data_IF_781960513762
#
_entry.id   IF_781960513762
#
_cell.length_a   1.000
_cell.length_b   1.000
_cell.length_c   1.000
_cell.angle_alpha   90.00
_cell.angle_beta   90.00
_cell.angle_gamma   90.00
#
_symmetry.space_group_name_H-M   'P 1'
#
loop_
_entity.id
_entity.type
_entity.pdbx_description
1 polymer ?
#
# COMPACT_ATOMS: atom_id res chain seq x y z
N UNK A 1 2.48 7.49 14.79
CA UNK A 1 2.52 6.55 13.95
C UNK A 1 2.77 7.52 12.34
N UNK A 2 3.06 7.52 11.22
CA UNK A 2 3.54 8.10 10.51
C UNK A 2 2.37 7.58 9.45
N UNK A 3 1.51 8.25 8.86
CA UNK A 3 0.86 8.28 7.58
C UNK A 3 1.37 8.55 6.12
N UNK A 4 2.39 9.05 6.59
CA UNK A 4 3.48 9.44 5.47
C UNK A 4 4.25 8.87 4.64
N UNK A 5 4.14 7.24 5.13
CA UNK A 5 5.07 6.21 4.83
C UNK A 5 3.65 5.29 4.89
N UNK A 6 3.43 4.49 3.56
CA UNK A 6 2.40 3.76 2.69
C UNK A 6 3.18 2.35 2.45
N UNK A 7 2.69 1.58 2.14
CA UNK A 7 2.30 -0.04 1.80
C UNK A 7 1.13 0.07 1.12
N UNK A 8 1.19 0.07 -0.34
CA UNK A 8 -0.11 -0.25 -1.09
C UNK A 8 -0.14 -1.71 -1.66
N UNK A 9 -1.04 -2.77 -1.30
CA UNK A 9 -1.58 -3.90 -1.02
C UNK A 9 -1.80 -3.62 -3.64
N UNK A 10 -1.64 -5.10 -4.20
CA UNK A 10 -1.92 -5.18 -5.34
C UNK A 10 -3.71 -4.76 -6.00
N UNK A 11 -4.51 -4.67 -4.46
CA UNK A 11 -5.72 -3.95 -4.60
C UNK A 11 -6.26 -2.70 -5.11
N UNK A 12 -5.19 -2.03 -4.60
CA UNK A 12 -4.84 -0.69 -4.44
C UNK A 12 -4.70 0.30 -5.75
N UNK A 13 -3.80 -0.69 -6.89
CA UNK A 13 -3.37 -0.65 -8.03
C UNK A 13 -4.22 -1.16 -8.86
N UNK A 14 -4.94 -1.68 -8.41
CA UNK A 14 -5.84 -2.55 -9.37
C UNK A 14 -7.59 -1.18 -9.20
N UNK A 15 -7.79 -1.63 -8.13
CA UNK A 15 -9.21 -0.53 -8.09
C UNK A 15 -8.72 1.04 -8.70
N UNK A 16 -7.60 1.76 -8.57
CA UNK A 16 -7.01 2.83 -9.34
C UNK A 16 -6.90 3.08 -10.24
N UNK A 17 -6.36 1.85 -11.17
CA UNK A 17 -6.17 1.90 -12.63
C UNK A 17 -7.39 1.51 -13.22
N UNK A 18 -8.59 0.94 -12.73
CA UNK A 18 -10.26 1.26 -12.91
C UNK A 18 -10.71 2.54 -12.55
N UNK A 19 -10.46 2.98 -11.76
CA UNK A 19 -11.37 4.18 -11.14
C UNK A 19 -10.08 5.34 -10.77
N UNK A 20 -9.06 5.72 -11.57
CA UNK A 20 -8.60 7.26 -11.15
C UNK A 20 -9.11 7.78 -10.26
N UNK A 21 -10.30 8.65 -10.50
CA UNK A 21 -10.89 9.05 -9.52
C UNK A 21 -11.24 8.79 -7.97
N UNK A 22 -11.54 7.16 -7.35
CA UNK A 22 -11.12 6.68 -6.39
C UNK A 22 -10.38 6.86 -5.32
N UNK A 23 -11.00 6.96 -3.71
CA UNK A 23 -9.76 7.13 -3.04
C UNK A 23 -8.46 6.64 -3.00
N UNK A 24 -8.40 4.98 -3.61
CA UNK A 24 -7.13 4.71 -4.09
C UNK A 24 -6.73 5.47 -5.39
N UNK A 25 -7.15 5.76 -6.27
CA UNK A 25 -6.66 6.90 -7.48
C UNK A 25 -5.99 7.96 -6.52
N UNK A 26 -6.33 8.40 -5.99
CA UNK A 26 -5.80 9.62 -5.32
C UNK A 26 -5.08 9.29 -4.13
N UNK A 27 -4.81 8.22 -3.43
CA UNK A 27 -3.70 7.79 -2.47
C UNK A 27 -2.43 7.77 -3.58
N UNK A 28 -2.35 6.95 -4.93
CA UNK A 28 -1.40 6.96 -5.96
C UNK A 28 -1.11 8.34 -6.57
N UNK A 29 -1.97 9.22 -6.66
CA UNK A 29 -1.67 10.72 -6.70
C UNK A 29 -0.50 11.38 -5.61
N UNK A 30 -1.30 11.24 -4.55
CA UNK A 30 -0.24 11.59 -3.50
C UNK A 30 1.04 10.75 -3.61
N UNK A 31 1.30 9.69 -3.94
CA UNK A 31 2.67 8.64 -3.70
C UNK A 31 3.59 9.31 -5.37
N UNK A 32 2.58 9.48 -6.36
CA UNK A 32 3.24 10.23 -6.97
C UNK A 32 4.32 11.85 -7.19
N UNK A 33 3.23 12.39 -6.44
CA UNK A 33 3.66 13.26 -6.36
C UNK A 33 4.33 14.07 -4.49
N UNK A 34 4.74 13.01 -4.59
CA UNK A 34 5.52 12.63 -3.48
C UNK A 34 5.25 13.39 -2.10
N UNK A 35 3.87 13.66 -2.02
CA UNK A 35 3.35 13.82 -0.49
C UNK A 35 3.78 12.20 0.45
N UNK A 36 3.31 11.46 -0.12
CA UNK A 36 3.42 10.29 0.21
C UNK A 36 4.76 9.13 -0.14
N UNK A 37 5.28 8.60 0.85
CA UNK A 37 6.48 7.55 0.54
C UNK A 37 5.96 6.80 0.43
N UNK A 38 5.76 5.75 -0.42
CA UNK A 38 5.34 4.36 -1.22
C UNK A 38 6.98 3.51 -0.53
N UNK A 39 6.92 2.69 0.56
CA UNK A 39 7.83 1.62 0.89
C UNK A 39 7.16 0.48 0.48
N UNK A 40 8.14 0.01 -0.28
CA UNK A 40 8.10 -1.37 -0.92
C UNK A 40 9.12 -2.35 -0.94
N UNK A 41 8.87 -3.66 -0.94
CA UNK A 41 10.05 -4.72 -0.94
C UNK A 41 9.62 -5.50 -2.33
N UNK A 42 11.02 -5.94 -2.79
CA UNK A 42 10.89 -6.84 -4.28
C UNK A 42 10.22 -7.99 -4.52
N UNK A 43 9.79 -8.57 -3.20
CA UNK A 43 8.23 -9.68 -3.34
C UNK A 43 7.12 -8.98 -3.58
N UNK A 44 6.77 -8.04 -2.47
CA UNK A 44 5.50 -7.11 -3.17
C UNK A 44 5.71 -6.71 -4.52
N UNK A 45 6.57 -5.66 -5.00
CA UNK A 45 6.68 -5.36 -6.35
C UNK A 45 6.40 -6.72 -7.41
N UNK A 46 6.97 -8.03 -7.28
CA UNK A 46 6.93 -8.65 -8.15
C UNK A 46 5.46 -9.41 -8.15
N UNK A 47 4.84 -9.17 -7.06
CA UNK A 47 3.46 -9.91 -6.59
C UNK A 47 2.46 -8.73 -7.80
N UNK A 48 2.49 -7.61 -7.02
CA UNK A 48 1.57 -6.17 -8.23
C UNK A 48 1.94 -6.28 -9.27
N UNK A 49 3.39 -6.50 -9.69
CA UNK A 49 3.88 -6.91 -11.23
C UNK A 49 3.23 -8.07 -11.97
N UNK A 50 2.99 -8.64 -10.95
CA UNK A 50 2.50 -10.44 -11.79
C UNK A 50 0.86 -9.95 -11.75
N UNK A 51 0.55 -9.79 -11.38
CA UNK A 51 -1.19 -9.40 -11.32
C UNK A 51 -1.68 -8.48 -12.28
N UNK A 52 -0.66 -7.34 -12.39
CA UNK A 52 -1.21 -6.14 -13.30
C UNK A 52 -1.09 -6.55 -14.43
N UNK A 53 0.18 -7.16 -15.08
CA UNK A 53 0.54 -7.69 -16.43
C UNK A 53 -0.61 -9.17 -16.66
N UNK A 54 -1.11 -9.41 -15.65
CA UNK A 54 -2.40 -10.48 -16.15
C UNK A 54 -3.38 -9.62 -16.48
N UNK A 55 -4.13 -8.33 -16.43
CA UNK A 55 -4.94 -7.10 -16.32
C UNK A 55 -4.53 -6.75 -18.16
N UNK A 56 -5.34 -6.73 -19.07
CA UNK A 56 -4.57 -6.16 -20.09
C UNK A 56 -5.07 -4.73 -20.14
N UNK A 57 -5.77 -3.91 -19.53
CA UNK A 57 -6.10 -2.84 -19.39
C UNK A 57 -5.10 -2.02 -18.49
N UNK A 58 -4.61 -2.50 -17.58
CA UNK A 58 -3.58 -2.58 -16.52
C UNK A 58 -2.36 -2.29 -17.00
N UNK A 59 -1.65 -3.44 -17.90
CA UNK A 59 -0.69 -3.97 -18.23
C UNK A 59 -0.53 -2.84 -19.15
N UNK A 60 -1.11 -2.07 -19.75
CA UNK A 60 -0.93 -0.86 -20.88
C UNK A 60 -0.17 0.34 -19.93
N UNK A 61 -0.67 0.41 -18.81
CA UNK A 61 -0.53 1.54 -18.37
C UNK A 61 0.60 1.29 -16.69
N UNK A 62 1.22 0.24 -17.26
CA UNK A 62 2.26 0.34 -16.01
C UNK A 62 3.53 1.18 -16.25
N UNK A 63 3.85 1.41 -17.70
CA UNK A 63 4.93 2.85 -17.36
C UNK A 63 4.10 3.89 -16.53
N UNK A 64 3.52 4.34 -16.33
CA UNK A 64 2.93 5.19 -15.32
C UNK A 64 2.76 4.62 -13.60
N UNK A 65 3.13 3.26 -13.64
CA UNK A 65 2.63 2.70 -11.74
C UNK A 65 4.44 2.73 -11.55
N UNK A 66 5.11 2.03 -12.58
CA UNK A 66 6.73 1.46 -12.44
C UNK A 66 7.20 2.72 -11.56
N UNK A 67 6.95 4.01 -11.85
CA UNK A 67 8.22 4.82 -11.66
C UNK A 67 7.52 5.29 -9.60
N UNK A 68 6.72 4.49 -9.34
CA UNK A 68 6.10 4.58 -8.25
C UNK A 68 7.14 4.18 -6.85
N UNK A 69 7.79 3.18 -7.86
CA UNK A 69 8.64 1.95 -6.70
C UNK A 69 9.94 2.52 -7.24
N UNK A 70 10.28 3.64 -6.44
CA UNK A 70 11.58 4.32 -6.50
C UNK A 70 12.40 3.49 -5.94
N UNK A 71 13.77 3.28 -5.88
CA UNK A 71 14.99 2.13 -5.38
C UNK A 71 15.09 3.06 -4.08
N UNK A 72 15.28 4.24 -3.49
CA UNK A 72 15.49 5.19 -2.71
C UNK A 72 14.28 4.37 -1.61
N UNK A 73 13.01 3.95 -1.61
CA UNK A 73 11.78 3.83 -1.01
C UNK A 73 11.77 2.14 -1.12
N UNK A 74 12.70 1.47 -1.54
CA UNK A 74 12.99 0.17 -1.49
C UNK A 74 13.08 -0.77 0.16
N UNK A 75 12.44 -1.62 0.94
CA UNK A 75 12.77 -1.78 1.88
C UNK A 75 13.94 -2.87 1.81
N UNK A 76 15.26 -3.37 1.79
CA UNK A 76 15.92 -4.30 1.56
C UNK A 76 16.25 -5.31 1.71
N UNK A 77 15.72 -5.59 3.31
CA UNK A 77 15.62 -6.33 4.64
C UNK A 77 14.43 -8.06 4.10
N UNK A 78 15.14 -8.70 4.67
CA UNK A 78 14.08 -9.73 4.60
C UNK A 78 12.66 -9.81 5.21
N UNK A 79 11.81 -10.35 4.92
CA UNK A 79 10.34 -9.86 5.80
C UNK A 79 10.36 -11.01 6.28
N UNK A 80 9.54 -11.23 7.74
CA UNK A 80 9.16 -11.83 8.71
C UNK A 80 7.71 -12.75 7.98
N UNK A 81 7.90 -13.10 6.64
CA UNK A 81 6.24 -13.77 6.75
C UNK A 81 5.05 -14.45 7.21
N UNK A 82 6.18 -15.59 8.02
CA UNK A 82 5.74 -16.28 9.14
C UNK A 82 5.02 -15.88 9.86
N UNK A 83 5.24 -14.89 10.77
CA UNK A 83 4.58 -13.78 11.61
C UNK A 83 3.05 -13.73 11.78
N UNK A 84 2.94 -14.03 10.24
CA UNK A 84 1.78 -13.21 9.64
C UNK A 84 0.90 -14.53 9.09
N UNK A 85 0.91 -15.69 10.15
CA UNK A 85 0.69 -16.86 9.38
C UNK A 85 -1.17 -17.05 9.39
N UNK A 86 -1.68 -15.96 10.74
CA UNK A 86 -2.85 -15.57 11.18
C UNK A 86 -3.55 -14.93 9.90
N UNK A 87 -2.93 -14.02 8.81
CA UNK A 87 -3.67 -14.14 7.77
C UNK A 87 -4.05 -15.22 6.19
N UNK A 88 -5.11 -15.18 6.24
CA UNK A 88 -5.50 -16.31 5.74
C UNK A 88 -4.75 -16.20 4.67
N UNK A 89 -4.83 -15.32 3.38
CA UNK A 89 -4.03 -15.69 2.23
C UNK A 89 -2.34 -15.58 2.19
N UNK A 90 -1.60 -16.56 1.74
CA UNK A 90 0.30 -16.29 1.96
C UNK A 90 0.37 -15.50 1.12
N UNK A 91 -0.15 -15.23 0.06
CA UNK A 91 0.29 -14.01 -0.95
C UNK A 91 -0.04 -12.51 -0.14
N UNK A 92 -1.02 -12.41 0.49
CA UNK A 92 -1.06 -11.12 1.25
C UNK A 92 -0.05 -10.83 2.46
N UNK A 93 0.43 -11.97 3.12
CA UNK A 93 0.94 -11.87 4.42
C UNK A 93 2.49 -11.20 4.27
N UNK A 94 2.93 -10.86 3.22
CA UNK A 94 4.05 -10.23 2.57
C UNK A 94 4.02 -8.55 2.49
N UNK A 95 2.66 -8.11 2.31
CA UNK A 95 2.34 -6.50 2.79
C UNK A 95 2.11 -6.07 4.24
N UNK A 96 2.03 -7.29 5.10
CA UNK A 96 1.44 -7.24 6.56
C UNK A 96 2.81 -7.12 6.73
N UNK A 97 3.60 -8.17 6.79
CA UNK A 97 5.25 -8.36 7.23
C UNK A 97 5.93 -7.22 6.64
N UNK A 98 5.82 -6.31 5.53
CA UNK A 98 6.65 -5.18 5.21
C UNK A 98 5.50 -3.72 5.84
N UNK A 99 4.76 -3.94 5.97
CA UNK A 99 4.26 -2.87 6.98
C UNK A 99 4.69 -2.96 8.74
N UNK A 100 5.22 -3.69 8.88
CA UNK A 100 5.10 -4.17 10.52
C UNK A 100 6.75 -3.47 10.27
N UNK A 101 7.69 -4.33 9.80
CA UNK A 101 8.72 -4.30 9.60
C UNK A 101 9.23 -2.53 9.19
N UNK A 102 8.94 -1.81 8.65
CA UNK A 102 8.84 -0.31 8.17
C UNK A 102 7.88 0.71 8.76
N UNK A 103 7.16 0.14 9.88
CA UNK A 103 6.06 1.12 10.78
C UNK A 103 5.27 2.04 9.81
N UNK A 104 5.00 1.33 8.70
CA UNK A 104 4.32 2.06 7.80
C UNK A 104 3.02 1.75 7.61
N UNK A 105 2.15 2.33 7.07
CA UNK A 105 0.38 2.37 7.26
C UNK A 105 0.09 0.89 6.20
N UNK A 106 -0.49 -0.28 6.15
CA UNK A 106 -0.87 -0.67 5.27
C UNK A 106 -1.66 -0.47 4.43
N UNK A 107 -2.21 -0.08 3.11
CA UNK A 107 -3.20 0.54 2.51
C UNK A 107 -4.53 -0.53 1.72
N UNK A 108 -5.30 -1.16 2.41
CA UNK A 108 -5.82 -2.31 1.63
C UNK A 108 -7.47 -2.55 1.58
N UNK A 109 -7.40 -3.31 0.36
CA UNK A 109 -9.03 -3.37 0.47
C UNK A 109 -9.59 -4.59 0.33
N UNK A 110 -8.48 -5.36 0.90
CA UNK A 110 -8.82 -7.20 1.12
C UNK A 110 -9.37 -7.23 2.27
N UNK A 111 -10.93 -8.27 2.07
CA UNK A 111 -11.40 -8.54 3.52
C UNK A 111 -10.44 -9.76 4.41
N UNK A 112 -9.47 -10.42 3.94
CA UNK A 112 -8.81 -11.15 4.56
C UNK A 112 -7.75 -10.40 5.49
N UNK A 113 -6.88 -9.13 4.30
CA UNK A 113 -6.18 -8.48 5.63
C UNK A 113 -7.38 -7.48 6.52
N UNK A 114 -8.41 -6.98 6.50
CA UNK A 114 -9.13 -6.51 7.26
C UNK A 114 -9.74 -7.07 8.04
N UNK A 115 -10.01 -8.66 7.98
CA UNK A 115 -10.01 -9.12 9.47
C UNK A 115 -9.28 -9.41 10.36
N UNK A 116 -8.10 -9.44 10.36
CA UNK A 116 -6.69 -9.35 10.70
C UNK A 116 -6.70 -8.49 11.52
N UNK A 117 -7.38 -7.18 11.51
CA UNK A 117 -6.86 -5.79 11.27
C UNK A 117 -7.03 -5.57 13.01
N UNK A 118 -7.69 -6.91 13.76
CA UNK A 118 -7.74 -6.07 15.17
C UNK A 118 -6.69 -6.57 16.33
N UNK A 119 -5.54 -7.23 15.67
CA UNK A 119 -4.09 -7.41 16.21
C UNK A 119 -3.03 -6.00 16.66
N UNK A 120 -3.76 -5.40 16.59
CA UNK A 120 -2.90 -3.58 16.59
C UNK A 120 -1.90 -3.54 15.86
N UNK A 121 -1.15 -4.11 14.98
CA UNK A 121 -0.17 -3.84 14.37
C UNK A 121 0.17 -5.26 13.29
N UNK A 122 1.02 -4.59 11.88
CA UNK A 122 0.58 -3.41 11.07
C UNK A 122 -0.61 -2.38 11.20
N UNK A 123 -0.84 -1.17 11.70
CA UNK A 123 -2.02 -0.45 11.15
C UNK A 123 -2.37 -0.96 9.53
N UNK A 124 -3.93 -1.26 9.29
CA UNK A 124 -4.00 -1.55 7.84
C UNK A 124 -5.61 -0.80 8.13
N UNK A 125 -5.77 -0.02 6.64
CA UNK A 125 -6.58 1.32 6.71
C UNK A 125 -7.30 1.20 5.18
N UNK A 126 -7.99 0.91 5.00
CA UNK A 126 -9.48 1.09 3.75
C UNK A 126 -8.91 2.44 3.22
N UNK A 127 -9.14 2.78 2.07
CA UNK A 127 -8.97 4.03 1.36
C UNK A 127 -9.57 4.98 2.16
N UNK A 128 -11.03 4.81 2.48
CA UNK A 128 -11.14 5.87 2.88
C UNK A 128 -10.94 6.13 4.19
N UNK A 129 -10.34 5.37 5.15
CA UNK A 129 -10.12 5.41 5.93
C UNK A 129 -8.86 6.20 6.46
N UNK A 130 -8.36 6.09 5.73
CA UNK A 130 -6.88 6.72 5.32
C UNK A 130 -7.29 8.19 5.20
N UNK A 131 -8.16 8.42 4.55
CA UNK A 131 -8.68 10.08 3.84
C UNK A 131 -9.12 11.10 5.40
N UNK A 132 -9.80 9.76 5.90
CA UNK A 132 -10.47 10.60 7.36
C UNK A 132 -9.70 11.06 8.19
N UNK A 133 -7.92 10.31 7.93
CA UNK A 133 -7.01 10.51 8.92
C UNK A 133 -6.02 11.11 8.44
N UNK A 134 -6.11 11.50 7.43
CA UNK A 134 -5.17 12.62 6.31
C UNK A 134 -5.55 13.54 6.48
N UNK A 135 -7.06 13.62 6.81
CA UNK A 135 -7.13 15.34 6.59
C UNK A 135 -7.57 16.19 7.76
N UNK A 136 -6.93 15.02 8.89
CA UNK A 136 -6.70 15.24 10.17
C UNK A 136 -5.40 15.53 10.41
N UNK A 137 -4.41 15.38 9.90
CA UNK A 137 -3.13 14.98 9.73
C UNK A 137 -2.88 16.67 8.98
N UNK A 138 -3.37 16.68 7.89
CA UNK A 138 -3.11 18.00 6.79
C UNK A 138 -3.22 18.88 7.51
N UNK A 139 -4.33 18.96 8.38
CA UNK A 139 -4.95 20.29 9.10
C UNK A 139 -3.81 21.19 10.16
N UNK A 140 -3.40 19.79 10.90
CA UNK A 140 -2.42 19.32 11.85
C UNK A 140 -0.97 20.02 11.23
N UNK A 141 -0.33 20.08 9.97
CA UNK A 141 0.58 20.25 9.03
C UNK A 141 0.09 21.88 8.72
N UNK A 142 -0.77 22.64 8.26
CA UNK A 142 -0.91 23.47 8.08
C UNK A 142 -1.10 24.69 9.08
N UNK A 143 -0.90 24.08 10.39
CA UNK A 143 -0.97 25.19 11.44
C UNK A 143 -0.11 24.91 12.21
N UNK A 144 1.37 24.45 11.85
CA UNK A 144 2.46 24.58 12.48
C UNK A 144 3.50 25.74 11.76
#
# INVERSE_FOLDING_TARGET
MDLTSVILDTNIFVAAGFRPGSDAGRILELVRSEKLSMIWHEQTLEEIRHIINKIPPLARSWSGTAPLFSPERSYPWPLSIEDFHHIPDPADRKFAALAAATGGTLISLDADLLTTRHLAFPLILRPHEFWQRWGQEDQDRGEA
#
